data_IF_398830403796
#
_entry.id   IF_398830403796
#
_cell.length_a   1.000
_cell.length_b   1.000
_cell.length_c   1.000
_cell.angle_alpha   90.00
_cell.angle_beta   90.00
_cell.angle_gamma   90.00
#
_symmetry.space_group_name_H-M   'P 1'
#
loop_
_entity.id
_entity.type
_entity.pdbx_description
1 polymer ?
#
# COMPACT_ATOMS: atom_id res chain seq x y z
N UNK A 1 14.49 15.58 16.13
CA UNK A 1 13.72 15.96 15.65
C UNK A 1 13.82 15.13 14.05
N UNK A 2 14.88 15.98 12.69
CA UNK A 2 15.17 15.74 11.65
C UNK A 2 15.04 13.94 11.54
N UNK A 3 15.67 13.22 12.47
CA UNK A 3 15.67 11.50 12.46
C UNK A 3 14.05 10.78 12.47
N UNK A 4 13.40 11.86 13.49
CA UNK A 4 12.26 11.30 13.68
C UNK A 4 11.08 11.57 12.17
N UNK A 5 11.27 13.39 12.03
CA UNK A 5 10.73 13.39 10.23
C UNK A 5 10.70 12.46 9.29
N UNK A 6 11.91 12.03 9.34
CA UNK A 6 12.39 10.90 7.80
C UNK A 6 11.54 9.74 8.02
N UNK A 7 11.74 9.33 9.23
CA UNK A 7 11.25 7.52 9.45
C UNK A 7 9.73 8.52 9.60
N UNK A 8 8.85 8.84 9.87
CA UNK A 8 7.49 9.13 9.50
C UNK A 8 7.31 8.82 8.14
N UNK A 9 8.01 9.82 7.54
CA UNK A 9 8.15 10.02 5.87
C UNK A 9 8.31 9.04 4.94
N UNK A 10 8.91 8.05 5.61
CA UNK A 10 9.33 6.78 5.22
C UNK A 10 8.46 5.73 5.28
N UNK A 11 7.67 5.78 5.97
CA UNK A 11 6.76 4.99 6.58
C UNK A 11 5.56 5.39 5.71
N UNK A 12 5.21 6.02 5.45
CA UNK A 12 4.18 7.03 4.64
C UNK A 12 3.82 6.79 3.15
N UNK A 13 5.72 6.88 3.01
CA UNK A 13 6.06 6.67 1.57
C UNK A 13 5.76 5.44 0.98
N UNK A 14 6.31 4.18 2.33
CA UNK A 14 6.22 3.00 2.05
C UNK A 14 4.85 2.05 2.35
N UNK A 15 3.47 2.76 2.91
CA UNK A 15 2.25 2.51 2.73
C UNK A 15 1.85 2.92 1.36
N UNK A 16 2.31 4.22 0.84
CA UNK A 16 1.75 3.88 -0.36
C UNK A 16 2.16 3.30 -1.52
N UNK A 17 3.56 2.97 -1.38
CA UNK A 17 4.19 2.36 -2.34
C UNK A 17 3.85 0.95 -2.36
N UNK A 18 2.98 0.24 -1.40
CA UNK A 18 2.24 -1.11 -1.32
C UNK A 18 1.40 -1.28 -1.83
N UNK A 19 0.98 0.01 -1.19
CA UNK A 19 -0.98 0.23 -2.19
C UNK A 19 -0.85 0.52 -3.30
N UNK A 20 0.04 1.03 -3.97
CA UNK A 20 0.22 1.20 -5.73
C UNK A 20 0.84 0.23 -6.20
N UNK A 21 1.76 -0.43 -5.58
CA UNK A 21 2.17 -1.81 -6.58
C UNK A 21 1.18 -2.83 -6.99
N UNK A 22 0.10 -2.85 -5.42
CA UNK A 22 -0.94 -3.42 -5.48
C UNK A 22 -2.04 -3.40 -7.05
N UNK A 23 -2.55 -1.37 -6.69
CA UNK A 23 -3.72 -1.48 -7.31
C UNK A 23 -2.82 -1.74 -9.11
N UNK A 24 -1.22 -1.10 -9.26
CA UNK A 24 -1.34 -0.99 -10.74
C UNK A 24 -0.74 -3.00 -11.27
N UNK A 25 -0.42 -3.77 -10.56
CA UNK A 25 -0.52 -5.32 -10.73
C UNK A 25 -1.59 -5.18 -11.33
N UNK A 26 -3.37 -4.97 -10.51
CA UNK A 26 -4.51 -5.15 -10.83
C UNK A 26 -5.05 -4.23 -12.15
N UNK A 27 -4.74 -2.86 -12.54
CA UNK A 27 -4.90 -2.19 -13.30
C UNK A 27 -4.25 -2.87 -14.79
N UNK A 28 -2.79 -3.59 -14.88
CA UNK A 28 -2.36 -3.72 -15.90
C UNK A 28 -1.89 -5.30 -16.04
N UNK A 29 -3.26 -6.20 -15.62
CA UNK A 29 -3.51 -7.66 -15.90
C UNK A 29 -3.56 -7.89 -17.20
N UNK A 30 -4.08 -7.48 -17.95
CA UNK A 30 -4.29 -7.58 -19.45
C UNK A 30 -3.34 -7.01 -20.55
N UNK A 31 -1.98 -6.39 -19.50
CA UNK A 31 -1.05 -6.36 -20.24
C UNK A 31 -0.03 -7.44 -20.08
N UNK A 32 -0.19 -7.84 -18.65
CA UNK A 32 0.61 -9.19 -18.27
C UNK A 32 0.32 -10.02 -19.25
N UNK A 33 -1.20 -10.36 -19.23
CA UNK A 33 -1.58 -11.48 -20.17
C UNK A 33 -0.97 -11.38 -21.41
N UNK A 34 -1.11 -10.23 -22.21
CA UNK A 34 -0.22 -10.12 -23.44
C UNK A 34 0.88 -10.30 -23.64
N UNK A 35 1.81 -9.64 -22.91
CA UNK A 35 2.92 -10.01 -22.94
C UNK A 35 3.68 -10.96 -22.35
N UNK A 36 2.67 -12.13 -21.57
CA UNK A 36 3.46 -13.41 -20.86
C UNK A 36 2.68 -14.44 -21.82
N UNK A 37 1.57 -13.85 -23.10
CA UNK A 37 0.78 -14.89 -23.61
C UNK A 37 -0.04 -15.93 -22.50
N UNK A 38 -0.40 -15.49 -21.19
CA UNK A 38 -1.37 -16.19 -20.80
C UNK A 38 -2.63 -16.06 -21.25
N UNK A 39 -3.46 -17.05 -20.24
CA UNK A 39 -4.71 -16.82 -20.21
C UNK A 39 -5.21 -15.16 -19.35
N UNK A 40 -5.85 -14.63 -19.16
CA UNK A 40 -6.30 -13.67 -18.56
C UNK A 40 -6.23 -14.38 -16.85
N UNK A 41 -7.71 -15.48 -17.38
CA UNK A 41 -8.21 -15.92 -15.84
C UNK A 41 -6.89 -16.25 -15.08
N UNK A 42 -5.45 -16.82 -15.79
CA UNK A 42 -4.92 -17.54 -14.55
C UNK A 42 -3.70 -15.71 -14.36
N UNK A 43 -3.67 -15.37 -14.81
CA UNK A 43 -2.87 -14.07 -14.81
C UNK A 43 -3.48 -13.50 -13.52
N UNK A 44 -4.54 -13.47 -13.79
CA UNK A 44 -5.52 -12.77 -12.92
C UNK A 44 -5.39 -13.45 -11.41
N UNK A 45 -5.22 -15.04 -11.37
CA UNK A 45 -5.46 -15.42 -10.06
C UNK A 45 -4.13 -15.34 -9.64
N UNK A 46 -3.12 -15.48 -10.33
CA UNK A 46 -1.84 -15.14 -10.04
C UNK A 46 -1.46 -13.42 -9.22
N UNK A 47 -1.91 -12.57 -9.87
CA UNK A 47 -1.93 -11.44 -9.41
C UNK A 47 -2.65 -11.34 -8.13
N UNK A 48 -3.77 -12.27 -7.82
CA UNK A 48 -4.23 -11.97 -6.78
C UNK A 48 -3.74 -12.63 -5.79
N UNK A 49 -2.82 -13.60 -5.58
CA UNK A 49 -2.59 -14.67 -4.91
C UNK A 49 -1.06 -13.88 -4.32
N UNK A 50 -0.23 -12.62 -5.31
CA UNK A 50 0.79 -11.85 -5.14
C UNK A 50 0.47 -10.87 -4.11
N UNK A 51 -0.91 -10.12 -4.79
CA UNK A 51 -1.46 -9.30 -3.35
C UNK A 51 -1.76 -9.36 -2.08
N UNK A 52 -2.22 -10.98 -2.35
CA UNK A 52 -2.84 -11.89 -0.69
C UNK A 52 -1.30 -12.23 0.14
N UNK A 53 -0.34 -12.02 -0.65
CA UNK A 53 1.47 -13.21 -0.07
C UNK A 53 1.84 -11.52 0.42
N UNK A 54 1.64 -10.41 -1.02
CA UNK A 54 2.35 -8.73 -0.32
C UNK A 54 1.75 -8.45 0.48
N UNK A 55 0.09 -8.45 0.92
CA UNK A 55 -0.21 -8.02 2.17
C UNK A 55 0.42 -8.02 3.01
N UNK A 56 0.18 -9.96 3.59
CA UNK A 56 1.20 -10.15 4.30
C UNK A 56 2.62 -9.78 5.06
N UNK A 57 3.23 -9.78 3.64
CA UNK A 57 4.72 -9.34 4.08
C UNK A 57 4.65 -7.80 4.35
N UNK A 58 4.12 -7.08 3.50
CA UNK A 58 3.83 -5.53 4.15
C UNK A 58 3.29 -5.23 5.31
N UNK A 59 1.85 -6.10 5.70
CA UNK A 59 1.77 -5.62 7.32
C UNK A 59 3.10 -6.34 8.22
N UNK A 60 3.64 -7.59 7.74
CA UNK A 60 4.70 -8.09 8.82
C UNK A 60 5.74 -6.74 8.64
N UNK A 61 6.24 -5.93 7.93
CA UNK A 61 7.16 -5.09 7.31
C UNK A 61 6.47 -3.94 8.27
N UNK A 62 5.72 -3.49 8.14
CA UNK A 62 5.31 -2.56 8.60
C UNK A 62 5.00 -2.13 10.05
N UNK A 63 4.68 -3.66 10.84
CA UNK A 63 4.14 -3.73 12.19
C UNK A 63 5.68 -4.16 12.61
N UNK A 64 6.73 -4.61 11.95
CA UNK A 64 8.40 -4.60 12.40
C UNK A 64 9.15 -2.41 12.35
N UNK A 65 8.43 -2.30 11.68
CA UNK A 65 9.21 -0.81 11.46
C UNK A 65 8.38 -0.16 12.54
N UNK A 66 7.41 0.36 12.43
CA UNK A 66 6.39 0.67 13.32
C UNK A 66 6.78 0.92 14.54
N UNK A 67 7.22 -0.73 15.30
CA UNK A 67 7.55 -1.02 16.24
C UNK A 67 9.03 -0.69 16.47
N UNK A 68 10.30 -0.86 15.55
CA UNK A 68 11.41 -0.45 15.83
C UNK A 68 11.40 1.44 15.70
N UNK A 69 10.72 1.74 15.20
CA UNK A 69 11.28 3.61 14.32
C UNK A 69 10.57 4.23 16.22
N UNK A 70 9.20 3.72 16.67
CA UNK A 70 9.05 4.22 17.95
C UNK A 70 7.95 5.28 17.90
N UNK A 71 7.31 5.54 16.43
CA UNK A 71 6.97 6.71 16.46
C UNK A 71 5.24 6.74 17.35
N UNK A 72 5.53 7.34 18.29
CA UNK A 72 4.98 8.10 19.75
C UNK A 72 3.34 8.61 19.12
N UNK A 73 2.80 7.42 20.06
CA UNK A 73 1.19 7.38 19.09
C UNK A 73 0.41 8.87 18.69
N UNK A 74 1.19 10.09 19.03
CA UNK A 74 0.54 11.16 18.60
C UNK A 74 0.72 11.15 17.14
N UNK A 75 1.52 10.80 16.90
CA UNK A 75 2.37 11.45 15.38
C UNK A 75 2.05 10.09 14.45
N UNK A 76 2.00 9.11 15.09
CA UNK A 76 1.67 7.62 14.40
C UNK A 76 0.12 8.37 13.83
N UNK A 77 -0.57 8.99 14.05
CA UNK A 77 -1.93 8.99 13.40
C UNK A 77 -1.38 10.05 12.14
N UNK A 78 -0.39 10.79 11.85
CA UNK A 78 0.01 11.29 11.04
C UNK A 78 -0.22 10.58 9.54
N UNK A 79 -0.11 9.34 9.79
CA UNK A 79 0.55 8.39 8.56
C UNK A 79 -1.08 8.06 8.14
N UNK A 80 -2.34 8.16 8.64
CA UNK A 80 -3.30 7.85 8.28
C UNK A 80 -3.49 9.28 7.00
N UNK A 81 -3.01 10.02 6.85
CA UNK A 81 -3.51 11.45 6.02
C UNK A 81 -2.03 11.79 5.06
N UNK A 82 -0.81 11.02 5.65
CA UNK A 82 0.40 11.62 5.22
C UNK A 82 0.53 10.29 3.84
N UNK A 83 0.43 9.37 3.79
CA UNK A 83 0.44 8.55 2.91
C UNK A 83 -0.62 8.66 1.38
N UNK A 84 -1.11 9.73 1.71
CA UNK A 84 -2.15 9.95 0.51
C UNK A 84 -1.55 10.64 -0.44
N UNK A 85 -0.79 11.50 -0.29
CA UNK A 85 -0.23 12.47 -1.45
C UNK A 85 1.32 11.52 -1.99
N UNK A 86 1.99 10.68 -1.14
CA UNK A 86 3.07 10.32 -1.94
C UNK A 86 2.29 8.95 -2.53
N UNK A 87 0.81 8.32 -2.16
CA UNK A 87 0.44 7.45 -3.37
C UNK A 87 0.25 8.17 -4.58
N UNK A 88 -0.69 9.81 -4.30
CA UNK A 88 -0.79 10.33 -5.73
C UNK A 88 0.38 11.03 -6.63
N UNK A 89 1.40 10.92 -6.03
CA UNK A 89 2.82 11.16 -6.52
C UNK A 89 2.95 10.19 -7.42
N UNK A 90 2.74 8.86 -6.65
CA UNK A 90 2.92 7.20 -7.73
C UNK A 90 2.47 7.20 -8.79
N UNK A 91 0.88 7.27 -8.75
CA UNK A 91 0.44 7.53 -9.99
C UNK A 91 0.47 8.35 -10.64
N UNK A 92 0.38 9.70 -10.54
CA UNK A 92 1.33 10.54 -11.17
C UNK A 92 2.48 10.94 -12.08
N UNK A 93 3.67 9.81 -11.08
CA UNK A 93 4.75 9.96 -11.86
C UNK A 93 4.77 8.41 -12.68
N UNK A 94 3.78 7.37 -12.54
CA UNK A 94 4.38 6.33 -13.09
C UNK A 94 3.82 6.20 -14.73
N UNK A 95 3.03 6.77 -14.98
CA UNK A 95 2.50 7.01 -16.47
C UNK A 95 3.97 7.60 -17.32
N UNK A 96 4.53 8.56 -16.69
CA UNK A 96 5.50 9.47 -17.28
C UNK A 96 6.49 8.94 -17.82
N UNK A 97 7.42 7.84 -16.84
CA UNK A 97 8.39 7.00 -16.73
C UNK A 97 7.81 5.68 -17.50
N UNK A 98 6.59 5.13 -17.57
CA UNK A 98 6.38 3.80 -18.39
C UNK A 98 5.40 4.09 -19.12
N UNK A 99 5.54 4.90 -20.23
CA UNK A 99 4.22 4.88 -20.95
C UNK A 99 3.52 3.41 -21.93
N UNK A 100 2.52 3.12 -20.90
CA UNK A 100 2.23 2.05 -20.89
C UNK A 100 1.08 2.59 -21.73
N UNK A 101 0.62 2.26 -22.89
CA UNK A 101 0.02 2.23 -24.17
C UNK A 101 -1.35 1.89 -23.64
N UNK A 102 -2.75 2.74 -23.50
CA UNK A 102 -3.89 2.64 -22.86
C UNK A 102 -4.80 1.42 -23.71
N UNK A 103 -4.04 0.06 -23.62
CA UNK A 103 -5.09 -1.09 -23.90
C UNK A 103 -6.17 -0.95 -23.60
N UNK A 104 -6.74 -2.14 -23.73
CA UNK A 104 -8.49 -2.28 -23.14
C UNK A 104 -7.65 -3.01 -21.92
N UNK A 105 -8.40 -1.41 -21.15
CA UNK A 105 -8.05 -1.59 -19.82
C UNK A 105 -9.38 -2.05 -18.97
N UNK A 106 -9.92 -3.12 -18.37
CA UNK A 106 -11.04 -3.67 -18.06
C UNK A 106 -11.47 -2.70 -16.95
N UNK A 107 -11.62 -1.52 -16.94
CA UNK A 107 -11.80 -0.44 -15.66
C UNK A 107 -13.30 -0.97 -15.03
N UNK A 108 -13.99 -1.36 -15.91
CA UNK A 108 -15.59 -1.31 -15.02
C UNK A 108 -15.28 -2.44 -14.35
N UNK A 109 -14.76 -3.40 -13.99
CA UNK A 109 -15.37 -4.79 -13.43
C UNK A 109 -14.01 -4.59 -11.92
N UNK A 110 -13.18 -3.94 -11.83
CA UNK A 110 -12.27 -3.48 -10.58
C UNK A 110 -12.52 -2.63 -9.80
N UNK A 111 -13.55 -1.42 -10.69
CA UNK A 111 -13.15 -0.24 -9.72
C UNK A 111 -13.85 -0.72 -8.12
N UNK A 112 -14.49 -1.14 -7.67
CA UNK A 112 -14.73 -1.53 -6.50
C UNK A 112 -13.67 -1.87 -5.28
N UNK A 113 -12.50 -2.90 -6.39
CA UNK A 113 -11.79 -3.72 -5.28
C UNK A 113 -10.50 -2.18 -5.32
N UNK A 114 -10.45 -1.67 -6.24
CA UNK A 114 -9.77 -0.19 -6.47
C UNK A 114 -10.11 0.80 -5.16
N UNK A 115 -10.76 1.47 -5.58
CA UNK A 115 -11.88 2.41 -4.45
C UNK A 115 -11.75 1.46 -3.03
N UNK A 116 -12.52 0.80 -2.98
CA UNK A 116 -12.50 -0.21 -1.93
C UNK A 116 -11.18 -0.17 -0.92
N UNK A 117 -10.29 -1.14 -1.51
CA UNK A 117 -8.72 -0.86 -1.18
C UNK A 117 -8.21 0.84 -0.73
N UNK A 118 -8.69 1.83 -1.79
CA UNK A 118 -8.28 2.77 -1.06
C UNK A 118 -8.94 3.71 0.05
N UNK A 119 -10.08 3.18 0.31
CA UNK A 119 -10.91 3.81 1.16
C UNK A 119 -10.78 3.40 2.34
N UNK A 120 -10.20 1.94 2.36
CA UNK A 120 -10.19 0.53 3.87
C UNK A 120 -8.77 1.04 3.89
N UNK A 121 -8.08 1.56 3.46
CA UNK A 121 -6.62 1.61 3.62
C UNK A 121 -6.26 2.53 5.22
N UNK A 122 -6.78 3.46 5.19
CA UNK A 122 -6.59 4.51 6.66
C UNK A 122 -6.81 3.41 7.47
N UNK A 123 -8.17 2.46 7.22
CA UNK A 123 -8.55 1.50 8.33
C UNK A 123 -7.31 0.95 8.80
N UNK A 124 -6.63 0.09 7.95
CA UNK A 124 -5.60 -1.01 7.74
C UNK A 124 -4.39 -0.57 8.32
N UNK A 125 -4.18 0.61 7.99
CA UNK A 125 -2.97 1.79 8.46
C UNK A 125 -3.26 1.98 10.19
N UNK A 126 -4.35 2.30 10.57
CA UNK A 126 -5.14 2.18 11.78
C UNK A 126 -4.41 0.90 12.77
N UNK A 127 -5.22 -0.07 12.41
CA UNK A 127 -5.00 -1.40 12.68
C UNK A 127 -3.06 -1.65 12.87
N UNK A 128 -2.64 -1.51 12.32
CA UNK A 128 -1.24 -1.97 12.20
C UNK A 128 -0.36 -1.00 13.36
N UNK A 129 -1.32 0.67 13.41
CA UNK A 129 -0.36 1.45 14.42
C UNK A 129 -0.96 1.12 15.67
N UNK A 130 -2.49 0.58 16.30
CA UNK A 130 -2.79 0.00 17.00
C UNK A 130 -2.20 -1.22 17.84
N UNK A 131 -1.71 -2.03 16.69
CA UNK A 131 -1.12 -3.47 17.30
C UNK A 131 0.13 -3.50 17.43
N UNK A 132 1.18 -2.45 16.85
CA UNK A 132 2.57 -2.46 16.60
C UNK A 132 3.22 -1.52 17.60
N UNK A 133 2.04 -0.44 18.42
CA UNK A 133 2.01 0.30 19.64
C UNK A 133 1.19 -0.01 20.42
N UNK A 134 1.30 -0.87 21.52
CA UNK A 134 0.22 -1.58 22.35
C UNK A 134 0.45 -0.66 23.67
N UNK A 135 -1.17 -0.77 23.94
CA UNK A 135 -1.11 0.11 25.30
C UNK A 135 0.24 0.01 26.15
N UNK A 136 1.13 0.74 26.40
CA UNK A 136 1.51 0.48 27.75
C UNK A 136 0.24 1.12 28.72
N UNK A 137 0.19 -0.35 29.31
CA UNK A 137 -0.36 -0.33 30.80
C UNK A 137 0.13 0.10 31.53
N UNK A 138 0.18 1.45 32.13
CA UNK A 138 1.11 2.16 32.97
C UNK A 138 1.29 1.08 34.31
N UNK A 139 1.70 0.25 34.25
CA UNK A 139 2.07 -0.53 35.68
C UNK A 139 3.95 0.43 35.37
N UNK A 140 4.18 1.11 36.15
CA UNK A 140 4.39 1.37 37.27
C UNK A 140 4.37 3.30 37.77
N UNK A 141 3.86 3.55 38.96
CA UNK A 141 3.83 4.71 39.60
C UNK A 141 5.25 5.07 39.89
#
# INVERSE_FOLDING_TARGET
MMKFFIKLNTICALYAIALFIAIELIINVSHISTLTGWEWDNVYLVIAAINVIGLLLWTILFIYLTKKWTIGRKYSYLSLVLWAPYFILFFSFFPVVFPINAGITLFPRFNLLIYGSVILYPVYILFINQYASPLITNYEE
#
